data_IF_030993534734
#
_entry.id   IF_030993534734
#
_cell.length_a   1.000
_cell.length_b   1.000
_cell.length_c   1.000
_cell.angle_alpha   90.00
_cell.angle_beta   90.00
_cell.angle_gamma   90.00
#
_symmetry.space_group_name_H-M   'P 1'
#
loop_
_entity.id
_entity.type
_entity.pdbx_description
1 polymer ?
#
# COMPACT_ATOMS: atom_id res chain seq x y z
N UNK A 1 -13.40 -18.78 20.04
CA UNK A 1 -12.83 -18.32 18.64
C UNK A 1 -11.72 -17.18 19.29
N UNK A 2 -11.67 -15.96 20.25
CA UNK A 2 -10.90 -15.03 20.11
C UNK A 2 -9.70 -15.21 20.41
N UNK A 3 -9.47 -16.65 21.17
CA UNK A 3 -7.90 -16.88 21.58
C UNK A 3 -7.41 -17.70 20.64
N UNK A 4 -7.60 -18.23 19.82
CA UNK A 4 -6.54 -19.28 18.90
C UNK A 4 -6.59 -18.27 18.16
N UNK A 5 -7.33 -17.47 17.47
CA UNK A 5 -7.20 -16.10 16.89
C UNK A 5 -6.02 -15.28 16.89
N UNK A 6 -5.62 -14.91 18.32
CA UNK A 6 -4.69 -13.92 19.09
C UNK A 6 -3.59 -14.70 19.49
N UNK A 7 -3.32 -16.26 19.31
CA UNK A 7 -2.37 -16.92 19.56
C UNK A 7 -1.72 -17.29 18.09
N UNK A 8 -2.22 -17.73 16.88
CA UNK A 8 -2.20 -17.36 15.74
C UNK A 8 -1.69 -16.02 15.34
N UNK A 9 -1.96 -15.04 15.51
CA UNK A 9 -1.39 -13.39 15.12
C UNK A 9 0.27 -13.52 16.45
N UNK A 10 0.17 -13.70 17.31
CA UNK A 10 1.17 -14.10 18.43
C UNK A 10 2.39 -14.63 17.72
N UNK A 11 1.77 -16.16 17.15
CA UNK A 11 2.50 -16.75 16.58
C UNK A 11 3.22 -16.31 15.67
N UNK A 12 2.69 -15.89 14.40
CA UNK A 12 2.88 -15.16 13.04
C UNK A 12 3.85 -14.02 13.14
N UNK A 13 3.81 -13.37 14.32
CA UNK A 13 4.81 -12.40 15.11
C UNK A 13 6.26 -12.84 15.36
N UNK A 14 5.83 -13.48 15.80
CA UNK A 14 6.99 -14.39 16.67
C UNK A 14 8.08 -15.13 15.22
N UNK A 15 7.66 -15.46 14.66
CA UNK A 15 7.94 -16.34 13.61
C UNK A 15 8.83 -14.59 12.58
N UNK A 16 8.25 -13.48 12.25
CA UNK A 16 8.97 -12.95 11.70
C UNK A 16 9.78 -11.89 12.50
N UNK A 17 10.06 -11.82 13.81
CA UNK A 17 11.25 -12.12 14.29
C UNK A 17 12.56 -12.23 14.07
N UNK A 18 12.28 -13.77 13.77
CA UNK A 18 13.94 -14.40 13.54
C UNK A 18 14.32 -14.44 12.21
N UNK A 19 13.93 -13.32 11.32
CA UNK A 19 14.84 -13.21 10.22
C UNK A 19 15.80 -12.14 10.52
N UNK A 20 16.17 -11.48 11.73
CA UNK A 20 17.32 -11.04 11.60
C UNK A 20 18.95 -11.13 12.00
N UNK A 21 18.74 -12.28 10.01
CA UNK A 21 20.24 -11.88 9.68
C UNK A 21 20.76 -10.74 8.90
N UNK A 22 21.99 -10.38 9.67
CA UNK A 22 22.84 -8.85 8.73
C UNK A 22 22.09 -8.00 8.36
N UNK A 23 21.52 -6.79 9.16
CA UNK A 23 20.56 -5.60 8.74
C UNK A 23 21.97 -5.13 8.43
N UNK A 24 21.87 -4.79 6.87
CA UNK A 24 22.08 -3.76 6.14
C UNK A 24 20.91 -2.97 6.96
N UNK A 25 21.98 -1.61 6.44
CA UNK A 25 21.22 -0.38 6.70
C UNK A 25 20.09 0.09 5.41
N UNK A 26 20.01 -0.54 4.56
CA UNK A 26 18.91 -0.33 3.44
C UNK A 26 17.96 -1.17 3.68
N UNK A 27 17.84 -2.24 4.35
CA UNK A 27 16.85 -3.48 5.03
C UNK A 27 16.28 -2.90 6.25
N UNK A 28 15.75 -1.56 6.21
CA UNK A 28 14.98 -0.79 6.96
C UNK A 28 13.22 -1.64 7.27
N UNK A 29 13.09 -2.19 8.23
CA UNK A 29 12.39 -3.56 8.71
C UNK A 29 11.15 -2.28 9.52
N UNK A 30 10.83 -1.29 8.73
CA UNK A 30 9.83 -0.10 9.03
C UNK A 30 8.59 -0.72 8.88
N UNK A 31 7.82 0.17 9.69
CA UNK A 31 6.39 -0.33 9.45
C UNK A 31 6.02 0.94 8.86
N UNK A 32 5.11 0.89 7.88
CA UNK A 32 4.09 2.28 7.14
C UNK A 32 3.00 2.58 7.25
N UNK A 33 2.21 3.07 7.67
CA UNK A 33 1.18 3.28 7.67
C UNK A 33 0.57 4.59 7.06
N UNK A 34 -0.28 4.86 5.68
CA UNK A 34 -0.76 5.39 4.99
C UNK A 34 -1.67 5.54 4.46
N UNK A 35 -2.49 6.49 3.67
CA UNK A 35 -3.59 6.78 3.45
C UNK A 35 -3.39 6.66 1.80
N UNK A 36 -4.36 6.02 1.25
CA UNK A 36 -4.28 5.65 -0.32
C UNK A 36 -5.80 5.53 -0.79
N UNK A 37 -6.08 5.82 -2.16
CA UNK A 37 -7.07 5.73 -3.48
C UNK A 37 -7.08 5.06 -4.20
N UNK A 38 -7.79 3.74 -4.17
CA UNK A 38 -7.46 2.42 -4.82
C UNK A 38 -8.12 3.57 -6.37
N UNK A 39 -7.85 2.97 -7.37
CA UNK A 39 -8.38 3.89 -8.80
C UNK A 39 -8.88 4.90 -8.81
N UNK A 40 -10.06 4.69 -9.58
CA UNK A 40 -10.48 5.89 -10.10
C UNK A 40 -12.23 6.45 -9.51
N UNK A 41 -12.78 7.16 -9.83
CA UNK A 41 -14.66 7.22 -9.46
C UNK A 41 -14.90 6.25 -10.54
N UNK A 42 -16.43 6.14 -10.31
CA UNK A 42 -17.11 5.02 -11.46
C UNK A 42 -17.56 6.17 -12.40
N UNK A 43 -17.58 5.62 -13.15
CA UNK A 43 -18.58 6.35 -14.59
C UNK A 43 -19.81 5.64 -14.74
N UNK A 44 -20.72 6.51 -15.09
CA UNK A 44 -21.97 5.84 -15.06
C UNK A 44 -22.47 5.62 -16.68
N UNK A 45 -21.51 5.74 -17.68
CA UNK A 45 -21.56 5.36 -19.02
C UNK A 45 -21.02 3.74 -18.90
N UNK A 46 -20.27 3.06 -18.29
CA UNK A 46 -19.68 2.00 -18.41
C UNK A 46 -20.31 1.23 -18.01
N UNK A 47 -19.98 0.06 -18.30
CA UNK A 47 -20.76 -1.50 -17.07
C UNK A 47 -20.30 -1.51 -16.11
N UNK A 48 -20.57 -2.31 -14.90
CA UNK A 48 -20.15 -2.27 -13.87
C UNK A 48 -18.94 -3.43 -14.00
N UNK A 49 -18.74 -3.95 -14.90
CA UNK A 49 -17.67 -4.69 -15.75
C UNK A 49 -16.72 -3.79 -16.19
N UNK A 50 -17.05 -2.97 -17.54
CA UNK A 50 -16.48 -1.75 -17.67
C UNK A 50 -15.88 -1.40 -17.09
N UNK A 51 -16.27 -0.70 -15.64
CA UNK A 51 -15.89 0.37 -14.76
C UNK A 51 -14.61 -0.30 -13.99
N UNK A 52 -14.62 -1.83 -13.74
CA UNK A 52 -13.70 -2.68 -12.99
C UNK A 52 -12.53 -2.86 -13.79
N UNK A 53 -12.51 -2.81 -15.53
CA UNK A 53 -11.59 -3.32 -16.33
C UNK A 53 -10.69 -1.93 -16.55
N UNK A 54 -11.79 -0.78 -16.27
CA UNK A 54 -10.77 0.67 -16.64
C UNK A 54 -9.97 1.05 -15.19
N UNK A 55 -10.22 -0.01 -13.96
CA UNK A 55 -9.38 0.57 -12.72
C UNK A 55 -10.43 1.79 -12.25
N UNK A 56 -11.64 1.36 -12.60
CA UNK A 56 -12.85 2.72 -11.78
C UNK A 56 -13.22 1.87 -10.53
N UNK A 57 -12.86 1.44 -9.74
CA UNK A 57 -13.09 0.79 -8.43
C UNK A 57 -14.69 1.93 -7.67
N UNK A 58 -14.63 3.07 -8.04
CA UNK A 58 -15.44 3.86 -7.19
C UNK A 58 -14.76 3.43 -5.43
N UNK A 59 -13.80 3.57 -5.03
CA UNK A 59 -13.01 3.33 -4.21
C UNK A 59 -12.79 4.52 -3.12
N UNK A 60 -13.06 4.99 -2.22
CA UNK A 60 -13.06 6.08 -1.73
C UNK A 60 -11.45 6.02 -0.87
N UNK A 61 -11.28 7.17 -0.11
CA UNK A 61 -10.21 6.91 0.92
C UNK A 61 -10.18 6.15 1.60
N UNK A 62 -9.03 5.46 2.02
CA UNK A 62 -8.76 4.47 2.69
C UNK A 62 -7.27 4.20 3.08
N UNK A 63 -7.01 3.13 3.72
CA UNK A 63 -5.50 2.93 3.85
C UNK A 63 -4.35 1.92 3.33
N UNK A 64 -3.06 2.32 3.83
CA UNK A 64 -2.03 1.33 3.26
C UNK A 64 -1.24 0.92 4.82
N UNK A 65 -1.09 -0.10 4.45
CA UNK A 65 -0.29 -1.06 5.65
C UNK A 65 1.30 -1.83 4.52
N UNK A 66 2.40 -0.66 4.86
CA UNK A 66 3.64 -1.02 4.57
C UNK A 66 4.97 -1.93 5.30
N UNK A 67 5.25 -3.26 4.35
CA UNK A 67 6.25 -3.86 5.53
C UNK A 67 7.64 -4.35 4.72
N UNK A 68 8.47 -4.11 5.33
CA UNK A 68 9.66 -5.00 4.69
C UNK A 68 10.28 -4.03 3.48
N UNK A 69 10.76 -2.37 3.41
CA UNK A 69 11.22 -2.41 2.70
C UNK A 69 12.65 -2.08 2.56
N UNK A 70 12.90 -2.62 1.51
CA UNK A 70 14.40 -3.09 0.65
C UNK A 70 14.74 -1.71 -0.47
N UNK A 71 15.50 -1.22 -0.04
CA UNK A 71 16.40 -0.13 -0.78
C UNK A 71 17.17 -0.39 -1.48
N UNK A 72 17.54 -0.04 -2.86
CA UNK A 72 18.55 -0.18 -3.74
C UNK A 72 18.91 0.61 -4.09
N UNK A 73 19.92 1.28 -3.82
CA UNK A 73 20.95 2.86 -4.09
C UNK A 73 21.73 2.74 -5.06
N UNK A 74 21.88 3.49 -6.14
CA UNK A 74 23.54 3.02 -6.91
C UNK A 74 24.64 3.35 -5.99
N UNK A 75 25.48 2.93 -6.26
CA UNK A 75 27.01 2.72 -5.44
C UNK A 75 27.63 4.32 -5.84
N UNK A 76 28.01 4.43 -4.38
CA UNK A 76 28.42 6.31 -4.33
C UNK A 76 29.57 6.22 -4.98
N UNK A 77 30.03 6.65 -6.38
CA UNK A 77 31.35 7.13 -7.02
C UNK A 77 31.80 8.53 -6.22
N UNK A 78 31.16 9.27 -5.46
CA UNK A 78 31.36 10.58 -4.88
C UNK A 78 30.52 10.93 -4.03
N UNK A 79 30.77 11.72 -3.18
CA UNK A 79 29.71 11.95 -1.67
C UNK A 79 28.52 12.66 -2.52
N UNK A 80 28.12 12.35 -2.90
CA UNK A 80 26.45 13.31 -3.77
C UNK A 80 25.45 13.23 -2.51
N UNK A 81 24.89 14.95 -1.81
CA UNK A 81 23.79 15.23 -1.45
C UNK A 81 22.66 14.25 -1.49
N UNK A 82 22.45 14.13 -2.49
CA UNK A 82 21.56 13.37 -3.35
C UNK A 82 22.24 11.85 -3.78
N UNK A 83 21.06 11.09 -3.38
CA UNK A 83 21.05 9.14 -3.96
C UNK A 83 19.95 9.06 -4.77
N UNK A 84 19.68 8.47 -5.79
CA UNK A 84 18.49 7.45 -5.96
C UNK A 84 18.70 6.33 -6.23
N UNK A 85 17.30 5.76 -6.34
CA UNK A 85 17.47 4.20 -6.00
C UNK A 85 16.42 3.87 -6.42
N UNK A 86 16.18 2.59 -6.37
CA UNK A 86 14.99 1.80 -6.06
C UNK A 86 14.75 1.30 -4.98
N UNK A 87 13.06 1.69 -4.72
CA UNK A 87 12.18 1.10 -3.10
C UNK A 87 11.81 -0.17 -3.40
N UNK A 88 11.71 -1.16 -2.76
CA UNK A 88 11.22 -2.10 -2.99
C UNK A 88 10.57 -2.92 -1.76
N UNK A 89 9.20 -2.50 -1.71
CA UNK A 89 7.82 -2.88 -0.51
C UNK A 89 7.57 -4.38 -0.61
N UNK A 90 7.95 -5.46 0.19
CA UNK A 90 7.69 -6.75 0.13
C UNK A 90 6.08 -6.97 0.13
N UNK A 91 5.54 -5.98 1.51
CA UNK A 91 3.75 -6.33 1.50
C UNK A 91 3.61 -5.20 1.47
N UNK A 92 2.43 -5.05 0.81
CA UNK A 92 1.46 -4.05 0.61
C UNK A 92 0.01 -4.13 0.67
N UNK A 93 -0.41 -3.90 2.38
CA UNK A 93 -1.53 -3.75 2.30
C UNK A 93 -2.85 -3.11 2.11
N UNK A 94 -3.47 -2.80 1.57
CA UNK A 94 -4.43 -1.73 1.04
C UNK A 94 -6.01 -1.79 1.19
N UNK A 95 -6.39 -1.24 1.89
CA UNK A 95 -8.37 -0.96 2.47
C UNK A 95 -8.49 0.07 2.36
N UNK A 96 -9.54 -0.06 1.29
CA UNK A 96 -11.04 1.15 0.72
C UNK A 96 -12.00 0.40 1.13
N UNK A 97 -12.47 1.32 1.52
CA UNK A 97 -14.27 1.64 1.36
C UNK A 97 -15.03 1.58 0.07
N UNK A 98 -15.87 0.70 -0.11
CA UNK A 98 -16.68 0.98 -1.45
C UNK A 98 -17.86 1.64 -1.69
N UNK A 99 -17.92 3.24 -1.64
CA UNK A 99 -18.68 4.01 -1.42
C UNK A 99 -19.62 4.73 -2.67
N UNK A 100 -19.16 4.95 -3.29
CA UNK A 100 -19.41 5.06 -4.69
C UNK A 100 -20.65 4.10 -5.44
N UNK A 101 -20.76 2.73 -5.16
CA UNK A 101 -21.59 1.62 -5.98
C UNK A 101 -22.89 1.80 -5.26
N UNK A 102 -23.16 2.04 -4.43
CA UNK A 102 -24.52 2.22 -3.85
C UNK A 102 -25.27 3.46 -4.62
N UNK A 103 -24.88 4.65 -4.89
CA UNK A 103 -24.57 5.82 -5.68
C UNK A 103 -25.07 5.50 -7.39
N UNK A 104 -24.37 4.68 -7.67
CA UNK A 104 -24.12 4.22 -9.29
C UNK A 104 -25.36 3.06 -9.64
N UNK A 105 -25.56 2.21 -8.44
CA UNK A 105 -26.65 1.45 -8.81
C UNK A 105 -28.07 2.18 -9.01
N UNK A 106 -28.30 3.06 -7.77
CA UNK A 106 -29.31 4.17 -7.99
C UNK A 106 -29.33 4.95 -9.45
N UNK A 107 -28.28 5.38 -9.77
CA UNK A 107 -28.51 5.83 -11.66
C UNK A 107 -28.60 5.04 -12.49
N UNK A 108 -28.18 4.07 -12.45
CA UNK A 108 -28.35 2.97 -13.42
C UNK A 108 -29.55 2.55 -13.94
N UNK A 109 -30.44 2.73 -13.09
CA UNK A 109 -31.82 2.45 -13.06
C UNK A 109 -32.17 0.30 -13.28
N UNK A 110 -30.77 -0.02 -12.67
CA UNK A 110 -30.75 -1.65 -12.63
C UNK A 110 -31.50 -1.83 -11.19
N UNK A 111 -32.33 -2.17 -11.41
CA UNK A 111 -33.98 -2.28 -10.53
C UNK A 111 -33.48 -3.06 -9.17
N UNK A 112 -33.93 -2.51 -8.10
CA UNK A 112 -33.58 -2.76 -6.59
C UNK A 112 -31.97 -4.14 -6.75
N UNK A 113 -31.27 -3.44 -7.37
CA UNK A 113 -29.93 -4.35 -6.75
C UNK A 113 -29.73 -4.18 -4.90
N UNK A 114 -30.03 -5.02 -4.08
CA UNK A 114 -29.22 -5.09 -2.52
C UNK A 114 -27.91 -4.84 -2.85
N UNK A 115 -27.59 -3.39 -2.44
CA UNK A 115 -26.86 -2.92 -2.27
C UNK A 115 -26.38 -2.85 -0.29
N UNK A 116 -27.38 -3.38 0.37
CA UNK A 116 -27.04 -3.56 1.55
C UNK A 116 -25.85 -4.32 2.05
N UNK A 117 -24.79 -3.96 2.12
CA UNK A 117 -23.39 -4.15 2.85
C UNK A 117 -23.03 -3.27 2.80
N UNK A 118 -21.87 -2.77 3.46
CA UNK A 118 -20.40 -2.12 4.25
C UNK A 118 -19.21 -3.20 2.86
N UNK A 119 -18.93 -2.44 1.86
CA UNK A 119 -18.18 -2.91 0.56
C UNK A 119 -17.04 -2.61 0.34
N UNK A 120 -16.29 -3.60 0.79
CA UNK A 120 -14.60 -3.39 1.47
C UNK A 120 -13.75 -3.58 0.00
N UNK A 121 -13.06 -2.69 -0.35
CA UNK A 121 -11.78 -3.15 -1.45
C UNK A 121 -10.74 -3.25 -0.61
N UNK A 122 -10.16 -4.78 -0.65
CA UNK A 122 -8.98 -4.93 0.01
C UNK A 122 -7.98 -5.54 -1.55
N UNK A 123 -6.54 -5.40 -1.22
CA UNK A 123 -5.25 -5.57 -2.19
C UNK A 123 -4.63 -5.82 -1.48
N UNK A 124 -3.76 -6.88 -1.60
CA UNK A 124 -2.24 -7.82 -1.17
C UNK A 124 -1.19 -7.42 -2.08
N UNK A 125 -0.35 -6.27 -2.34
CA UNK A 125 0.89 -6.37 -3.27
C UNK A 125 2.08 -6.09 -2.77
N UNK A 126 3.39 -6.63 -3.72
CA UNK A 126 4.62 -5.82 -3.36
C UNK A 126 4.74 -5.04 -4.28
N UNK A 127 5.70 -3.76 -4.15
CA UNK A 127 5.44 -2.38 -4.57
C UNK A 127 7.37 -2.50 -5.24
N UNK A 128 7.70 -1.68 -6.28
CA UNK A 128 8.69 -1.32 -6.57
C UNK A 128 8.63 -0.03 -7.10
N UNK A 129 9.47 1.03 -6.72
CA UNK A 129 9.09 2.52 -7.08
C UNK A 129 10.93 2.66 -6.70
N UNK A 130 11.21 4.17 -7.58
CA UNK A 130 12.27 4.75 -7.34
C UNK A 130 11.66 5.84 -6.30
N UNK A 131 12.88 5.99 -5.63
CA UNK A 131 13.35 6.41 -4.12
C UNK A 131 14.63 7.30 -4.30
N UNK A 132 14.49 8.55 -3.72
CA UNK A 132 15.60 9.39 -3.21
C UNK A 132 15.57 10.11 -1.81
N UNK A 133 17.05 9.68 -1.75
CA UNK A 133 17.41 9.98 -0.52
C UNK A 133 18.41 11.62 -0.45
N UNK A 134 18.27 12.23 0.49
CA UNK A 134 18.41 13.95 0.41
C UNK A 134 19.66 13.24 1.84
N UNK A 135 20.57 13.67 1.78
CA UNK A 135 21.89 14.20 2.80
C UNK A 135 21.71 15.81 3.70
N UNK A 136 21.10 16.37 3.85
CA UNK A 136 21.13 17.77 4.08
C UNK A 136 22.12 18.58 4.88
N UNK A 137 23.21 17.66 5.35
CA UNK A 137 24.68 18.28 6.13
C UNK A 137 25.20 16.75 5.94
N UNK A 138 26.75 17.28 6.15
CA UNK A 138 27.83 16.18 6.43
C UNK A 138 27.64 15.94 8.14
N UNK A 139 27.48 14.48 8.27
CA UNK A 139 26.77 13.73 9.18
C UNK A 139 25.42 13.94 10.13
N UNK A 140 24.26 14.42 8.45
CA UNK A 140 23.31 14.07 9.65
C UNK A 140 22.30 12.71 9.24
N UNK A 141 21.41 12.26 9.46
CA UNK A 141 20.12 11.66 9.04
C UNK A 141 19.94 11.73 7.70
N UNK A 142 19.98 10.74 6.80
CA UNK A 142 19.47 10.57 5.76
C UNK A 142 17.67 10.83 5.25
N UNK A 143 17.20 11.35 4.86
CA UNK A 143 15.81 11.91 4.92
C UNK A 143 15.63 11.12 3.11
N UNK A 144 14.46 10.21 3.51
CA UNK A 144 14.22 9.71 2.27
C UNK A 144 12.88 10.21 1.82
N UNK A 145 12.52 10.44 0.65
CA UNK A 145 11.26 10.84 -0.18
C UNK A 145 10.91 9.79 -0.91
N UNK A 146 9.58 9.55 -0.98
CA UNK A 146 8.87 8.42 -1.60
C UNK A 146 7.93 9.06 -2.24
N UNK A 147 7.19 8.46 -3.16
CA UNK A 147 5.94 8.68 -3.89
C UNK A 147 4.98 8.08 -2.56
#
# INVERSE_FOLDING_TARGET
MKLKLLLTIAGLMATFGAFSQERSVFRSGYLRLGINQLGKALDNNLSPKGNIFNNRYGAGTGYVLEFGHIYYFKSKKKETQLNYGLDWTILSLNYNKMDEWGAYAKSSQAGKAEIEGESIAAAISSKLGPTLSIIPFKNSLSIYVFR
#
